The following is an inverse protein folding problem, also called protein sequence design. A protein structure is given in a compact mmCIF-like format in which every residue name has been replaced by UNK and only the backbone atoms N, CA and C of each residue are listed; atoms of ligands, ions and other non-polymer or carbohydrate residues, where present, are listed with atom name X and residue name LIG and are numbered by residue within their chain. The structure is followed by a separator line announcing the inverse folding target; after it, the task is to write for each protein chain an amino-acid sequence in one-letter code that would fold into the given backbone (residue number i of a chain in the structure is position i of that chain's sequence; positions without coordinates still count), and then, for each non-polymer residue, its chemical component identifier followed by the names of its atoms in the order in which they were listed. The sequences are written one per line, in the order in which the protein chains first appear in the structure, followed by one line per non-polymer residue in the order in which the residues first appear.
data_IF_221713070331
#
_entry.id   IF_221713070331
#
_cell.length_a   1.000
_cell.length_b   1.000
_cell.length_c   1.000
_cell.angle_alpha   90.00
_cell.angle_beta   90.00
_cell.angle_gamma   90.00
#
_symmetry.space_group_name_H-M   'P 1'
#
loop_
_entity.id
_entity.type
_entity.pdbx_description
1 polymer ?
#
# COMPACT_ATOMS: atom_id res chain seq x y z
N UNK A 1 27.04 -37.62 2.96
CA UNK A 1 26.90 -38.32 1.92
C UNK A 1 26.03 -38.62 1.59
N UNK A 2 25.79 -38.02 0.48
CA UNK A 2 25.00 -38.70 -0.29
C UNK A 2 25.72 -38.26 -2.00
N UNK A 3 26.23 -39.56 -2.64
CA UNK A 3 26.83 -39.45 -4.06
C UNK A 3 26.15 -40.35 -4.96
N UNK A 4 24.95 -39.70 -5.34
CA UNK A 4 24.12 -39.75 -6.30
C UNK A 4 24.71 -39.09 -7.61
N UNK A 5 25.27 -40.01 -8.88
CA UNK A 5 25.60 -38.62 -9.70
C UNK A 5 24.21 -37.64 -10.24
N UNK A 6 25.36 -36.22 -9.77
CA UNK A 6 24.57 -35.36 -10.53
C UNK A 6 23.49 -35.55 -11.92
N UNK A 7 22.86 -35.81 -12.38
CA UNK A 7 22.17 -36.16 -13.39
C UNK A 7 22.23 -34.79 -13.85
N UNK A 8 23.60 -34.69 -15.17
CA UNK A 8 23.60 -33.22 -16.37
C UNK A 8 22.11 -33.48 -17.16
N UNK A 9 20.77 -32.52 -16.85
CA UNK A 9 19.79 -32.79 -17.76
C UNK A 9 19.91 -32.06 -19.35
N UNK A 10 20.42 -32.48 -19.99
CA UNK A 10 19.48 -32.20 -21.36
C UNK A 10 19.01 -31.12 -21.55
N UNK A 11 19.34 -29.84 -22.62
CA UNK A 11 19.25 -28.87 -22.18
C UNK A 11 17.42 -28.66 -23.00
N UNK A 12 17.07 -29.20 -24.15
CA UNK A 12 15.57 -29.86 -24.40
C UNK A 12 14.57 -30.37 -22.93
N UNK A 13 15.14 -30.95 -22.01
CA UNK A 13 15.16 -31.70 -20.80
C UNK A 13 14.58 -30.56 -20.17
N UNK A 14 15.81 -29.50 -19.77
CA UNK A 14 15.53 -28.06 -18.82
C UNK A 14 14.38 -27.12 -19.11
N UNK A 15 14.78 -27.16 -20.59
CA UNK A 15 13.59 -26.01 -21.49
C UNK A 15 11.93 -27.02 -21.26
N UNK A 16 12.13 -28.27 -21.24
CA UNK A 16 10.50 -28.52 -21.03
C UNK A 16 10.14 -29.01 -19.88
N UNK A 17 10.69 -28.76 -18.88
CA UNK A 17 10.76 -29.21 -17.67
C UNK A 17 10.25 -27.12 -16.94
N UNK A 18 11.27 -26.26 -17.33
CA UNK A 18 10.57 -24.61 -17.14
C UNK A 18 9.31 -24.68 -17.81
N UNK A 19 9.04 -24.92 -19.14
CA UNK A 19 8.19 -24.34 -19.69
C UNK A 19 6.39 -25.52 -19.02
N UNK A 20 6.79 -26.21 -18.66
CA UNK A 20 5.89 -27.08 -17.87
C UNK A 20 5.36 -26.30 -16.79
N UNK A 21 6.42 -25.99 -15.86
CA UNK A 21 6.40 -25.52 -14.70
C UNK A 21 5.43 -24.19 -14.57
N UNK A 22 5.84 -23.29 -15.70
CA UNK A 22 5.47 -21.88 -15.51
C UNK A 22 3.73 -22.20 -16.10
N UNK A 23 3.50 -23.10 -17.13
CA UNK A 23 2.25 -23.24 -17.73
C UNK A 23 1.22 -23.95 -16.04
N UNK A 24 1.85 -24.71 -15.50
CA UNK A 24 1.26 -25.08 -14.47
C UNK A 24 0.68 -24.05 -13.36
N UNK A 25 2.08 -22.88 -13.36
CA UNK A 25 1.92 -21.83 -12.45
C UNK A 25 0.74 -20.62 -13.10
N UNK A 26 0.47 -20.39 -13.91
CA UNK A 26 -0.16 -19.70 -14.84
C UNK A 26 -1.57 -20.25 -15.13
N UNK A 27 -2.06 -21.56 -14.64
CA UNK A 27 -3.22 -22.11 -14.14
C UNK A 27 -3.10 -22.27 -12.88
N UNK A 28 -2.36 -21.75 -11.86
CA UNK A 28 -2.80 -21.01 -10.29
C UNK A 28 -2.38 -22.87 -9.75
N UNK A 29 -1.92 -23.38 -10.57
CA UNK A 29 -1.48 -24.82 -9.92
C UNK A 29 -0.02 -24.92 -9.28
N UNK A 30 0.15 -24.13 -8.42
CA UNK A 30 1.52 -24.04 -7.63
C UNK A 30 1.97 -25.66 -7.43
N UNK A 31 1.13 -26.01 -6.69
CA UNK A 31 1.99 -27.48 -5.97
C UNK A 31 2.28 -28.64 -7.41
N UNK A 32 1.42 -28.40 -8.56
CA UNK A 32 2.04 -29.14 -9.70
C UNK A 32 3.53 -28.86 -10.22
N UNK A 33 3.13 -27.52 -10.23
CA UNK A 33 4.88 -26.65 -10.19
C UNK A 33 5.63 -26.98 -9.79
N UNK A 34 5.91 -27.11 -8.34
CA UNK A 34 6.71 -27.26 -7.81
C UNK A 34 7.17 -28.52 -7.68
N UNK A 35 6.25 -29.63 -7.87
CA UNK A 35 6.90 -31.23 -8.39
C UNK A 35 7.48 -31.12 -9.40
N UNK A 36 7.19 -30.45 -10.42
CA UNK A 36 7.95 -30.10 -11.79
C UNK A 36 9.26 -30.01 -11.69
N UNK A 37 9.57 -29.20 -10.87
CA UNK A 37 10.72 -28.04 -10.73
C UNK A 37 11.81 -28.76 -9.88
N UNK A 38 12.12 -30.20 -9.49
CA UNK A 38 12.70 -31.11 -8.24
C UNK A 38 13.43 -31.23 -9.41
N UNK A 39 13.85 -31.74 -10.28
CA UNK A 39 14.75 -32.01 -11.59
C UNK A 39 16.31 -30.79 -11.44
N UNK A 40 15.50 -30.11 -11.73
CA UNK A 40 15.62 -28.07 -11.84
C UNK A 40 16.85 -28.13 -10.48
N UNK A 41 15.77 -28.43 -9.32
CA UNK A 41 16.81 -27.65 -7.78
C UNK A 41 17.97 -28.76 -7.79
N UNK A 42 17.62 -30.01 -7.96
CA UNK A 42 18.37 -30.55 -8.29
C UNK A 42 19.81 -30.68 -9.20
N UNK A 43 19.80 -29.61 -10.04
CA UNK A 43 20.95 -29.84 -11.08
C UNK A 43 21.52 -28.25 -10.97
N UNK A 44 20.82 -27.23 -10.24
CA UNK A 44 20.91 -26.06 -10.39
C UNK A 44 22.80 -25.95 -9.76
N UNK A 45 23.04 -26.17 -9.16
CA UNK A 45 24.60 -25.93 -8.38
C UNK A 45 25.44 -26.19 -9.15
N UNK A 46 25.29 -27.21 -9.83
CA UNK A 46 26.60 -27.50 -11.02
C UNK A 46 26.04 -27.55 -12.28
N UNK A 47 24.56 -26.88 -12.78
CA UNK A 47 24.44 -26.33 -14.41
C UNK A 47 23.76 -25.15 -13.95
N UNK A 48 24.48 -24.29 -14.55
CA UNK A 48 23.88 -22.59 -14.85
C UNK A 48 22.67 -22.74 -15.72
N UNK A 49 22.39 -23.85 -16.68
CA UNK A 49 21.64 -23.46 -17.31
C UNK A 49 19.89 -23.92 -16.47
N UNK A 50 19.96 -25.02 -15.67
CA UNK A 50 19.37 -25.02 -14.58
C UNK A 50 18.77 -24.04 -13.77
N UNK A 51 19.59 -23.36 -12.95
CA UNK A 51 19.70 -22.34 -12.34
C UNK A 51 18.90 -21.11 -12.79
N UNK A 52 19.36 -20.92 -14.02
CA UNK A 52 18.31 -19.59 -14.94
C UNK A 52 17.38 -20.07 -15.40
N UNK A 53 16.89 -21.57 -15.55
CA UNK A 53 15.23 -21.60 -15.88
C UNK A 53 14.88 -22.04 -14.18
N UNK A 54 15.29 -22.17 -13.36
CA UNK A 54 14.37 -22.26 -12.18
C UNK A 54 13.98 -19.60 -12.01
N UNK A 55 15.51 -19.46 -12.19
CA UNK A 55 15.24 -17.86 -11.89
C UNK A 55 13.91 -17.18 -12.67
N UNK A 56 14.02 -18.16 -14.02
CA UNK A 56 13.06 -17.46 -14.99
C UNK A 56 11.46 -18.01 -14.60
N UNK A 57 11.06 -19.31 -14.39
CA UNK A 57 9.93 -19.97 -13.51
C UNK A 57 9.60 -18.73 -12.32
N UNK A 58 10.77 -18.34 -11.34
CA UNK A 58 10.19 -17.23 -10.23
C UNK A 58 9.63 -16.05 -11.21
N UNK A 59 10.87 -16.34 -12.08
CA UNK A 59 10.16 -14.58 -12.68
C UNK A 59 8.54 -14.56 -13.46
N UNK A 60 8.07 -15.70 -13.75
CA UNK A 60 6.86 -15.98 -13.78
C UNK A 60 6.03 -15.82 -12.65
N UNK A 61 6.15 -15.91 -11.59
CA UNK A 61 5.18 -16.17 -10.12
C UNK A 61 4.97 -17.52 -10.51
N UNK A 62 5.42 -18.02 -10.68
CA UNK A 62 4.69 -20.03 -10.92
C UNK A 62 4.89 -20.63 -9.27
N UNK A 63 5.31 -20.19 -8.65
CA UNK A 63 5.33 -20.60 -7.81
C UNK A 63 5.08 -20.33 -5.91
N UNK A 64 4.79 -20.51 -4.87
CA UNK A 64 4.58 -19.85 -3.65
C UNK A 64 5.82 -18.97 -3.13
N UNK A 65 5.59 -17.75 -2.95
CA UNK A 65 6.70 -16.99 -2.46
C UNK A 65 7.51 -17.57 -1.87
N UNK A 66 7.31 -18.15 -0.51
CA UNK A 66 8.21 -19.08 0.53
C UNK A 66 9.15 -19.88 -0.69
N UNK A 67 8.15 -20.76 -1.57
CA UNK A 67 9.08 -21.46 -1.64
C UNK A 67 10.22 -20.78 -2.91
N UNK A 68 9.39 -20.04 -3.35
CA UNK A 68 10.37 -18.89 -4.43
C UNK A 68 11.52 -18.82 -3.51
N UNK A 69 11.43 -17.89 -2.65
CA UNK A 69 12.50 -17.44 -1.81
C UNK A 69 13.81 -18.30 -1.18
N UNK A 70 12.84 -19.85 -1.32
CA UNK A 70 13.98 -20.48 -0.71
C UNK A 70 14.77 -20.94 -1.75
N UNK A 71 14.02 -21.15 -3.03
CA UNK A 71 15.11 -21.73 -4.51
C UNK A 71 16.16 -19.93 -4.67
N UNK A 72 15.67 -19.39 -4.48
CA UNK A 72 16.40 -17.75 -4.79
C UNK A 72 17.89 -18.18 -3.82
N UNK A 73 17.52 -18.50 -2.28
CA UNK A 73 19.02 -18.99 -1.55
C UNK A 73 19.45 -20.07 -1.99
N UNK A 74 18.95 -20.54 -2.20
CA UNK A 74 20.01 -22.08 -2.72
C UNK A 74 20.72 -22.04 -3.87
N UNK A 75 20.02 -20.74 -4.99
CA UNK A 75 20.94 -20.54 -6.08
C UNK A 75 21.92 -19.33 -5.90
N UNK A 76 22.06 -18.58 -4.89
CA UNK A 76 22.38 -17.80 -4.21
C UNK A 76 23.78 -18.26 -3.60
N UNK A 77 23.67 -19.31 -3.08
CA UNK A 77 24.51 -20.27 -1.91
C UNK A 77 25.25 -21.08 -2.97
N UNK A 78 24.73 -21.64 -4.32
CA UNK A 78 25.58 -22.21 -4.89
C UNK A 78 26.19 -21.48 -5.90
N UNK A 79 26.39 -20.11 -6.21
CA UNK A 79 26.59 -19.56 -7.38
C UNK A 79 27.49 -18.03 -6.99
N UNK A 80 28.32 -18.17 -7.21
CA UNK A 80 28.91 -17.13 -5.65
C UNK A 80 29.44 -15.62 -6.27
N UNK A 81 30.02 -16.47 -7.50
CA UNK A 81 30.64 -15.15 -8.55
C UNK A 81 29.99 -15.04 -10.18
N UNK A 82 29.08 -15.88 -10.35
CA UNK A 82 28.56 -15.95 -11.32
C UNK A 82 27.30 -15.27 -11.71
N UNK A 83 28.21 -13.72 -12.31
CA UNK A 83 27.66 -12.67 -12.66
C UNK A 83 26.18 -12.75 -13.51
N UNK A 84 25.72 -13.51 -13.72
CA UNK A 84 24.67 -13.99 -14.95
C UNK A 84 23.42 -13.97 -14.16
N UNK A 85 23.94 -15.18 -12.96
CA UNK A 85 22.91 -15.75 -12.09
C UNK A 85 22.60 -14.93 -11.13
N UNK A 86 23.66 -14.43 -11.11
CA UNK A 86 23.54 -13.07 -9.92
C UNK A 86 22.79 -12.36 -9.81
N UNK A 87 23.16 -11.72 -10.85
CA UNK A 87 22.14 -9.96 -11.61
C UNK A 87 20.90 -10.68 -11.79
N UNK A 88 20.61 -11.74 -12.01
CA UNK A 88 19.17 -12.25 -12.89
C UNK A 88 18.64 -12.17 -11.21
N UNK A 89 18.97 -13.05 -10.05
CA UNK A 89 18.50 -13.34 -9.51
C UNK A 89 18.05 -11.98 -8.43
N UNK A 90 18.66 -10.74 -8.43
CA UNK A 90 18.57 -9.71 -8.10
C UNK A 90 17.55 -9.34 -8.31
N UNK A 91 17.12 -9.26 -9.55
CA UNK A 91 16.20 -8.80 -10.15
C UNK A 91 14.43 -9.50 -10.01
N UNK A 92 14.75 -10.70 -9.78
CA UNK A 92 13.52 -11.96 -9.33
C UNK A 92 13.27 -11.73 -7.58
N UNK A 93 14.15 -11.14 -6.62
CA UNK A 93 13.40 -10.48 -5.63
C UNK A 93 12.49 -9.54 -5.67
N UNK A 94 12.03 -9.14 -6.66
CA UNK A 94 10.69 -8.46 -6.81
C UNK A 94 9.65 -9.18 -6.96
N UNK A 95 10.15 -11.00 -7.33
CA UNK A 95 9.28 -11.68 -7.83
C UNK A 95 8.06 -12.43 -6.60
N UNK A 96 8.98 -12.71 -5.31
CA UNK A 96 9.11 -12.77 -4.26
C UNK A 96 7.98 -11.70 -3.49
N UNK A 97 7.61 -10.55 -3.59
CA UNK A 97 7.58 -9.87 -2.83
C UNK A 97 5.78 -9.68 -3.28
N UNK A 98 4.60 -9.76 -2.27
CA UNK A 98 3.11 -8.64 -2.88
C UNK A 98 3.28 -7.49 -3.28
N UNK A 99 2.16 -7.26 -4.48
CA UNK A 99 2.21 -5.69 -3.94
C UNK A 99 1.32 -5.28 -2.44
N UNK A 100 0.49 -6.47 -2.05
CA UNK A 100 0.02 -6.64 -1.16
C UNK A 100 0.83 -6.11 0.13
N UNK A 101 2.16 -6.15 -0.41
CA UNK A 101 3.22 -6.20 1.02
C UNK A 101 3.66 -4.77 0.63
N UNK A 102 3.35 -3.87 -0.14
CA UNK A 102 3.94 -2.15 -0.53
C UNK A 102 4.19 -1.41 0.84
N UNK A 103 3.23 -1.90 1.46
CA UNK A 103 3.16 -0.93 2.65
C UNK A 103 3.74 -2.20 3.59
N UNK A 104 4.41 -3.11 3.44
CA UNK A 104 4.80 -4.39 4.55
C UNK A 104 6.30 -3.79 5.07
N UNK A 105 6.48 -3.90 6.48
CA UNK A 105 7.79 -4.05 6.48
C UNK A 105 9.28 -4.65 5.77
N UNK A 106 10.65 -4.42 5.92
CA UNK A 106 11.63 -4.96 5.36
C UNK A 106 11.30 -7.01 5.31
N UNK A 107 11.67 -7.63 4.50
CA UNK A 107 11.43 -8.76 4.49
C UNK A 107 12.03 -9.71 4.98
N UNK A 108 11.86 -11.01 5.47
CA UNK A 108 13.03 -11.41 6.94
C UNK A 108 13.81 -12.27 6.05
N UNK A 109 13.11 -13.12 5.49
CA UNK A 109 14.36 -14.13 4.16
C UNK A 109 15.50 -13.61 4.26
N UNK A 110 16.43 -14.18 4.67
CA UNK A 110 17.84 -13.60 4.39
C UNK A 110 18.48 -13.43 2.90
N UNK A 111 17.82 -14.23 2.16
CA UNK A 111 18.18 -14.07 0.56
C UNK A 111 18.51 -12.68 0.43
N UNK A 112 17.17 -11.96 0.46
CA UNK A 112 17.36 -10.02 -0.15
C UNK A 112 18.57 -9.69 0.75
N UNK A 113 18.77 -9.52 2.49
CA UNK A 113 20.04 -8.95 2.56
C UNK A 113 21.53 -10.06 1.79
N UNK A 114 21.42 -11.09 1.67
CA UNK A 114 22.91 -11.67 1.06
C UNK A 114 23.48 -11.05 0.02
N UNK A 115 21.53 -10.96 -1.24
CA UNK A 115 21.86 -10.43 -2.59
C UNK A 115 22.65 -8.75 -2.61
N UNK A 116 22.33 -8.37 -1.75
CA UNK A 116 22.65 -6.73 -1.77
C UNK A 116 23.90 -6.88 -1.43
N UNK A 117 24.30 -7.66 -0.16
CA UNK A 117 25.79 -7.97 0.14
C UNK A 117 26.47 -8.45 -1.26
N UNK A 118 26.15 -9.52 -1.77
CA UNK A 118 27.01 -10.05 -3.06
C UNK A 118 26.64 -9.10 -4.30
N UNK A 119 25.65 -8.84 -4.76
CA UNK A 119 25.61 -7.73 -5.87
C UNK A 119 26.54 -6.61 -5.24
N UNK A 120 26.64 -5.48 -4.55
CA UNK A 120 27.18 -4.72 -3.89
C UNK A 120 28.80 -4.87 -4.29
N UNK A 121 29.20 -6.12 -3.89
CA UNK A 121 30.91 -6.59 -4.08
C UNK A 121 30.78 -6.48 -5.21
N UNK A 122 30.39 -6.93 -6.17
CA UNK A 122 30.19 -7.32 -8.08
C UNK A 122 30.13 -6.07 -8.98
N UNK A 123 29.42 -5.26 -7.91
CA UNK A 123 29.10 -3.48 -8.75
C UNK A 123 30.53 -2.88 -8.39
N UNK A 124 30.78 -3.41 -7.26
CA UNK A 124 32.57 -2.62 -7.32
C UNK A 124 33.45 -3.39 -8.23
N UNK A 125 33.27 -4.54 -8.21
CA UNK A 125 34.79 -5.21 -8.94
C UNK A 125 35.12 -4.96 -10.43
N UNK A 126 33.25 -4.67 -10.95
CA UNK A 126 32.60 -4.75 -12.22
C UNK A 126 33.12 -3.15 -12.80
N UNK A 127 33.44 -2.13 -11.93
CA UNK A 127 33.48 -0.39 -12.38
C UNK A 127 34.01 -0.13 -13.58
N UNK A 128 33.17 0.48 -14.29
CA UNK A 128 33.43 0.94 -15.04
C UNK A 128 33.34 -0.52 -16.54
N UNK A 129 33.33 -1.31 -16.50
CA UNK A 129 33.03 -2.23 -17.24
C UNK A 129 31.50 -2.52 -17.99
N UNK A 130 31.63 -3.19 -18.98
CA UNK A 130 30.39 -3.28 -19.74
C UNK A 130 29.78 -4.15 -18.67
N UNK A 131 29.85 -5.43 -17.81
CA UNK A 131 28.98 -6.09 -17.32
C UNK A 131 28.25 -5.33 -16.23
N UNK A 132 29.21 -3.89 -15.67
CA UNK A 132 28.58 -3.08 -14.63
C UNK A 132 27.13 -2.93 -14.11
N UNK A 133 26.54 -2.99 -15.64
CA UNK A 133 25.02 -2.30 -16.06
C UNK A 133 24.17 -3.72 -15.42
N UNK A 134 24.40 -4.58 -15.76
CA UNK A 134 23.51 -5.90 -15.31
C UNK A 134 23.78 -6.22 -13.80
N UNK A 135 25.23 -6.30 -13.41
CA UNK A 135 24.95 -5.74 -11.76
C UNK A 135 24.48 -4.56 -10.82
N UNK A 136 24.03 -3.48 -11.56
CA UNK A 136 23.65 -2.21 -10.86
C UNK A 136 22.32 -2.50 -10.68
N UNK A 137 21.55 -3.21 -12.43
CA UNK A 137 20.19 -3.39 -12.39
C UNK A 137 19.68 -4.30 -11.37
N UNK A 138 20.53 -5.77 -11.02
CA UNK A 138 19.92 -6.34 -10.02
C UNK A 138 20.08 -5.75 -8.64
N UNK A 139 21.15 -5.08 -8.75
CA UNK A 139 21.46 -4.31 -6.95
C UNK A 139 20.38 -3.71 -6.66
N UNK A 140 19.94 -2.68 -7.91
CA UNK A 140 18.86 -1.65 -7.58
C UNK A 140 17.37 -1.87 -7.18
N UNK A 141 17.60 -3.14 -7.93
CA UNK A 141 16.03 -3.69 -7.18
C UNK A 141 16.38 -4.31 -5.88
N UNK A 142 17.35 -5.55 -5.83
CA UNK A 142 17.47 -6.27 -4.29
C UNK A 142 17.70 -5.34 -3.14
N UNK A 143 18.12 -4.05 -3.46
CA UNK A 143 18.21 -2.70 -2.54
C UNK A 143 16.64 -2.22 -2.56
N UNK A 144 16.60 -2.30 -2.82
CA UNK A 144 14.78 -1.37 -3.33
C UNK A 144 13.66 -2.54 -2.41
N UNK A 145 14.17 -3.71 -2.71
CA UNK A 145 13.16 -4.93 -2.00
C UNK A 145 13.32 -4.77 -0.15
N UNK A 146 14.73 -4.46 -0.03
CA UNK A 146 14.48 -4.36 1.45
C UNK A 146 14.15 -2.61 2.08
N UNK A 147 13.06 -2.48 1.60
CA UNK A 147 12.42 -1.52 2.06
C UNK A 147 13.51 -0.16 1.82
N UNK A 148 13.30 -0.14 3.23
CA UNK A 148 14.36 1.58 3.55
C UNK A 148 15.52 1.57 4.32
N UNK A 149 15.74 0.16 4.53
CA UNK A 149 17.44 -0.18 4.90
C UNK A 149 18.63 -0.08 4.43
N UNK A 150 18.31 -0.17 2.37
CA UNK A 150 19.12 0.21 1.42
C UNK A 150 18.89 1.01 0.52
N UNK A 151 18.25 2.35 0.63
CA UNK A 151 18.23 3.32 -0.13
C UNK A 151 18.81 3.94 -0.66
N UNK A 152 20.09 4.11 -0.59
CA UNK A 152 21.25 4.71 -0.58
C UNK A 152 22.44 3.98 -1.36
N UNK A 153 21.98 2.20 -1.13
CA UNK A 153 22.62 1.74 -2.14
C UNK A 153 21.84 2.21 -3.60
N UNK A 154 20.19 1.96 -3.55
CA UNK A 154 19.37 1.47 -4.64
C UNK A 154 19.78 3.22 -5.20
N UNK A 155 19.33 3.93 -4.61
CA UNK A 155 19.42 5.33 -5.64
C UNK A 155 20.52 5.60 -6.33
N UNK A 156 21.80 5.29 -5.52
CA UNK A 156 23.34 5.34 -5.83
C UNK A 156 23.09 4.14 -7.21
N UNK A 157 22.72 2.92 -7.70
CA UNK A 157 22.73 2.16 -8.32
C UNK A 157 21.92 2.65 -9.34
N UNK A 158 20.81 3.12 -9.33
CA UNK A 158 19.88 3.73 -10.05
C UNK A 158 20.57 4.96 -10.85
N UNK A 159 21.10 5.61 -10.35
CA UNK A 159 21.97 7.03 -11.20
C UNK A 159 22.86 6.39 -11.75
N UNK A 160 23.63 5.63 -11.13
CA UNK A 160 24.93 4.90 -12.33
C UNK A 160 24.35 4.34 -13.62
N UNK A 161 22.88 3.67 -13.15
CA UNK A 161 22.85 3.32 -14.52
C UNK A 161 22.21 4.43 -15.82
N UNK A 162 21.65 5.73 -14.81
CA UNK A 162 21.39 6.40 -15.94
C UNK A 162 23.06 7.23 -16.89
N UNK A 163 23.75 7.16 -15.58
CA UNK A 163 25.45 7.45 -16.60
C UNK A 163 26.02 6.88 -17.47
N UNK A 164 25.70 5.15 -17.02
CA UNK A 164 26.21 4.31 -18.72
C UNK A 164 25.26 4.56 -19.44
N UNK A 165 24.03 4.72 -19.44
CA UNK A 165 23.06 4.59 -20.46
C UNK A 165 21.95 5.60 -20.04
N UNK A 166 22.24 7.19 -20.52
CA UNK A 166 21.19 8.22 -20.65
C UNK A 166 19.95 8.17 -21.22
N UNK A 167 20.09 7.51 -22.11
CA UNK A 167 18.77 7.18 -23.66
C UNK A 167 17.70 5.91 -22.90
N UNK A 168 18.24 5.01 -21.62
CA UNK A 168 17.20 3.94 -21.39
C UNK A 168 16.15 4.48 -20.64
N UNK A 169 15.13 4.77 -21.37
CA UNK A 169 13.57 4.67 -20.26
C UNK A 169 13.82 3.77 -19.37
N UNK A 170 14.14 2.84 -19.64
CA UNK A 170 13.81 1.98 -17.73
C UNK A 170 14.52 2.31 -16.93
N UNK A 171 15.79 2.85 -17.14
CA UNK A 171 16.73 3.14 -15.78
C UNK A 171 16.17 4.41 -15.00
N UNK A 172 15.52 5.51 -15.97
CA UNK A 172 14.65 6.78 -15.58
C UNK A 172 13.13 6.35 -14.65
N UNK A 173 12.91 5.34 -15.56
CA UNK A 173 11.28 4.97 -14.78
C UNK A 173 11.68 4.44 -13.64
N UNK A 174 12.97 3.37 -13.54
CA UNK A 174 12.99 2.25 -12.07
C UNK A 174 13.38 3.62 -10.72
N UNK A 175 14.05 4.69 -11.47
CA UNK A 175 14.43 5.78 -10.16
C UNK A 175 13.04 6.42 -9.90
N UNK A 176 12.21 6.89 -11.18
CA UNK A 176 11.11 7.55 -10.78
C UNK A 176 10.07 6.51 -9.45
N UNK A 177 10.04 5.38 -9.80
CA UNK A 177 9.70 4.55 -8.70
C UNK A 177 10.07 4.61 -7.60
N UNK A 178 11.62 4.11 -7.47
CA UNK A 178 12.39 4.28 -6.27
C UNK A 178 12.10 5.55 -5.67
N UNK A 179 11.92 6.54 -6.21
CA UNK A 179 11.44 8.53 -5.72
C UNK A 179 9.82 8.17 -5.18
N UNK A 180 8.99 7.51 -6.35
CA UNK A 180 7.59 7.86 -5.75
C UNK A 180 7.21 6.83 -4.18
N UNK A 181 7.84 5.90 -4.21
CA UNK A 181 7.74 5.19 -3.23
C UNK A 181 8.70 5.19 -1.75
N UNK A 182 9.69 6.32 -1.71
CA UNK A 182 10.09 7.73 -0.86
C UNK A 182 9.75 8.85 -0.15
N UNK A 183 8.38 9.17 -0.98
CA UNK A 183 8.13 10.55 -1.05
C UNK A 183 8.62 11.49 -1.33
N UNK A 184 9.98 10.84 -2.27
CA UNK A 184 10.71 12.20 -2.88
C UNK A 184 10.24 12.32 -4.17
N UNK A 185 9.11 13.15 -4.18
CA UNK A 185 8.04 13.47 -5.29
C UNK A 185 8.13 13.96 -6.51
N UNK A 186 8.92 15.34 -5.99
CA UNK A 186 9.36 16.03 -7.31
C UNK A 186 10.57 15.98 -7.66
N UNK A 187 11.77 14.67 -7.23
CA UNK A 187 13.04 13.95 -7.71
C UNK A 187 11.99 12.84 -8.81
N UNK A 188 10.94 12.18 -8.24
CA UNK A 188 10.55 11.07 -9.15
C UNK A 188 9.44 11.72 -10.45
N UNK A 189 8.68 13.64 -10.36
CA UNK A 189 8.17 13.60 -11.26
C UNK A 189 9.43 14.10 -12.36
N UNK A 190 10.72 14.21 -12.04
CA UNK A 190 11.58 14.63 -12.81
C UNK A 190 12.26 13.36 -13.29
N UNK A 191 12.34 12.39 -12.87
CA UNK A 191 12.59 11.00 -13.43
C UNK A 191 11.58 10.27 -14.20
N UNK A 192 10.46 9.98 -13.99
CA UNK A 192 8.91 9.93 -14.97
C UNK A 192 8.85 10.76 -16.09
N UNK A 193 9.16 11.80 -15.86
CA UNK A 193 9.55 12.80 -17.20
C UNK A 193 10.18 12.47 -18.11
N UNK A 194 11.52 12.05 -17.44
CA UNK A 194 12.54 11.88 -18.86
C UNK A 194 12.51 10.57 -19.15
N UNK A 195 11.95 9.12 -18.40
CA UNK A 195 11.99 8.34 -18.55
C UNK A 195 10.43 8.12 -20.29
N UNK A 196 9.34 9.45 -19.83
CA UNK A 196 8.54 9.05 -20.89
C UNK A 196 8.89 10.09 -22.06
N UNK A 197 9.70 10.93 -22.21
CA UNK A 197 10.55 11.48 -22.94
C UNK A 197 11.40 10.44 -23.93
N UNK A 198 12.12 9.85 -23.40
CA UNK A 198 13.01 8.49 -23.84
C UNK A 198 12.27 7.04 -24.66
N UNK A 199 10.72 7.15 -24.05
CA UNK A 199 10.05 6.21 -24.93
C UNK A 199 9.76 6.41 -25.69
N UNK A 200 9.79 5.11 -26.93
CA UNK A 200 9.18 5.82 -28.25
C UNK A 200 7.74 5.60 -27.87
N UNK A 201 7.10 4.69 -27.03
CA UNK A 201 5.50 4.21 -27.08
C UNK A 201 5.42 4.87 -25.27
N UNK A 202 3.96 5.39 -25.34
CA UNK A 202 3.13 5.67 -23.89
C UNK A 202 3.30 4.49 -23.22
N UNK A 203 3.83 4.57 -22.14
CA UNK A 203 3.58 3.13 -21.11
C UNK A 203 3.02 3.74 -19.98
N UNK A 204 1.89 3.62 -19.98
CA UNK A 204 0.88 3.20 -19.20
C UNK A 204 1.63 3.45 -17.27
N UNK A 205 2.28 2.67 -17.47
CA UNK A 205 2.97 2.80 -15.74
C UNK A 205 3.89 4.04 -15.57
N UNK A 206 4.62 4.26 -16.19
CA UNK A 206 5.06 5.50 -16.33
C UNK A 206 4.60 6.97 -15.95
N UNK A 207 3.37 7.12 -17.20
CA UNK A 207 2.39 8.23 -16.81
C UNK A 207 1.75 8.30 -15.38
N UNK A 208 1.35 6.83 -15.00
CA UNK A 208 1.04 6.53 -13.25
C UNK A 208 2.00 7.02 -12.87
N UNK A 209 3.02 6.55 -12.59
CA UNK A 209 4.30 6.76 -11.66
C UNK A 209 4.26 8.46 -11.67
N UNK A 210 4.27 9.26 -12.97
CA UNK A 210 4.75 10.76 -13.05
C UNK A 210 3.47 11.12 -12.32
N UNK A 211 1.71 11.09 -12.46
CA UNK A 211 0.68 11.88 -12.34
C UNK A 211 1.20 11.34 -10.06
N UNK A 212 1.43 10.38 -10.30
CA UNK A 212 0.82 10.07 -8.57
C UNK A 212 2.12 10.99 -7.55
N UNK A 213 3.32 11.15 -8.44
CA UNK A 213 4.42 11.74 -8.06
C UNK A 213 3.83 13.64 -8.17
N UNK A 214 3.49 13.52 -9.34
CA UNK A 214 2.89 15.17 -9.63
C UNK A 214 1.59 15.73 -8.42
N UNK A 215 1.14 14.65 -8.26
CA UNK A 215 0.14 14.98 -7.09
C UNK A 215 0.79 15.02 -5.98
N UNK A 216 2.09 14.08 -5.56
CA UNK A 216 2.55 13.90 -4.10
C UNK A 216 2.89 15.29 -3.99
N UNK A 217 3.56 15.81 -5.14
CA UNK A 217 4.65 16.46 -5.05
C UNK A 217 3.70 17.91 -4.79
N UNK A 218 2.41 17.79 -5.34
CA UNK A 218 1.12 18.98 -5.47
C UNK A 218 1.70 19.96 -6.36
N UNK A 219 2.20 19.28 -7.79
CA UNK A 219 2.36 20.32 -8.88
C UNK A 219 1.01 19.46 -9.70
N UNK A 220 -0.02 20.79 -9.26
CA UNK A 220 -1.35 20.50 -9.75
C UNK A 220 -1.50 20.35 -11.62
N UNK A 221 -0.29 21.28 -11.94
CA UNK A 221 -0.50 21.74 -13.68
C UNK A 221 0.41 19.98 -14.14
N UNK A 222 1.16 19.68 -13.88
CA UNK A 222 1.52 18.46 -14.30
C UNK A 222 0.64 17.57 -14.03
N UNK A 223 0.13 17.16 -12.78
CA UNK A 223 -0.65 16.35 -12.63
C UNK A 223 -2.19 16.27 -13.54
N UNK A 224 -2.61 17.43 -13.51
CA UNK A 224 -3.82 17.20 -14.29
C UNK A 224 -3.44 17.24 -16.28
N UNK A 225 -2.30 17.76 -16.23
CA UNK A 225 -1.90 17.34 -17.68
C UNK A 225 -1.65 15.80 -18.14
N UNK A 226 -1.09 15.20 -17.09
CA UNK A 226 -0.94 14.04 -17.30
C UNK A 226 -2.30 12.69 -17.23
N UNK A 227 -3.18 13.44 -15.94
CA UNK A 227 -4.23 12.87 -16.06
C UNK A 227 -5.17 12.66 -17.61
N UNK A 228 -5.16 14.26 -17.55
CA UNK A 228 -6.46 14.40 -18.74
C UNK A 228 -5.90 13.47 -20.45
N UNK A 229 -4.42 13.31 -20.35
CA UNK A 229 -3.73 12.51 -21.38
C UNK A 229 -4.15 10.87 -21.10
N UNK A 230 -4.14 10.66 -20.51
CA UNK A 230 -4.72 8.87 -19.92
C UNK A 230 -6.17 9.19 -19.81
N UNK A 231 -7.10 10.00 -20.45
CA UNK A 231 -8.26 10.42 -20.21
C UNK A 231 -9.37 10.06 -19.26
N UNK A 232 -8.69 10.32 -17.72
CA UNK A 232 -9.07 10.68 -16.76
C UNK A 232 -9.84 11.88 -16.54
N UNK A 233 -11.19 11.72 -15.93
CA UNK A 233 -12.02 12.90 -16.03
C UNK A 233 -12.21 13.94 -14.80
N UNK A 234 -10.43 14.75 -14.98
CA UNK A 234 -10.53 15.76 -13.38
C UNK A 234 -9.98 16.81 -14.24
N UNK A 235 -10.79 17.66 -13.52
CA UNK A 235 -10.79 18.98 -13.56
C UNK A 235 -10.06 19.80 -11.84
N UNK A 236 -9.42 20.94 -12.31
CA UNK A 236 -9.34 21.62 -11.08
C UNK A 236 -9.91 21.55 -9.58
N UNK A 237 -9.67 21.13 -8.89
CA UNK A 237 -10.34 20.52 -7.80
C UNK A 237 -9.71 21.31 -6.55
N UNK A 238 -10.76 21.23 -5.42
CA UNK A 238 -11.10 22.09 -4.44
C UNK A 238 -9.48 22.20 -3.02
N UNK A 239 -8.36 20.96 -3.42
CA UNK A 239 -7.78 20.99 -2.51
C UNK A 239 -6.03 21.60 -3.81
N UNK A 240 -6.43 22.58 -4.64
CA UNK A 240 -5.41 23.04 -5.70
C UNK A 240 -4.79 21.56 -5.99
N UNK A 241 -5.60 20.24 -5.65
CA UNK A 241 -5.08 19.37 -6.87
C UNK A 241 -6.14 18.80 -7.86
N UNK A 242 -5.95 17.99 -9.01
CA UNK A 242 -7.24 17.61 -9.86
C UNK A 242 -8.03 17.06 -9.24
N UNK A 243 -9.13 17.10 -9.79
CA UNK A 243 -10.34 16.16 -9.25
C UNK A 243 -11.10 15.67 -10.15
N UNK A 244 -12.05 15.06 -9.85
CA UNK A 244 -12.93 14.26 -10.73
C UNK A 244 -14.24 13.08 -9.88
N UNK A 245 -15.13 13.01 -10.57
CA UNK A 245 -16.11 11.88 -10.10
C UNK A 245 -15.73 10.23 -9.98
N UNK A 246 -15.21 9.97 -8.89
CA UNK A 246 -14.61 8.07 -8.94
C UNK A 246 -15.80 7.59 -7.95
N UNK A 247 -16.00 6.21 -8.36
CA UNK A 247 -16.65 5.11 -7.05
C UNK A 247 -15.98 5.64 -5.94
N UNK A 248 -17.10 5.35 -4.63
CA UNK A 248 -15.53 5.11 -3.61
C UNK A 248 -15.07 3.73 -3.10
N UNK A 249 -14.05 3.82 -2.55
CA UNK A 249 -12.79 2.56 -2.75
C UNK A 249 -12.50 2.62 -0.95
N UNK A 250 -12.19 1.52 -0.44
CA UNK A 250 -11.49 1.64 1.00
C UNK A 250 -9.67 2.38 0.27
N UNK A 251 -9.22 2.81 2.18
CA UNK A 251 -7.54 2.82 2.09
C UNK A 251 -7.13 1.80 3.22
N UNK A 252 -6.06 0.98 3.05
CA UNK A 252 -5.18 0.53 4.54
C UNK A 252 -4.33 1.94 4.81
N UNK A 253 -5.00 2.17 5.51
CA UNK A 253 -4.59 3.61 6.38
C UNK A 253 -3.15 2.99 7.42
N UNK A 254 -2.42 3.46 7.92
CA UNK A 254 -1.35 3.44 8.42
C UNK A 254 -0.74 4.13 9.32
N UNK A 255 -0.15 4.46 10.69
CA UNK A 255 0.50 5.08 11.44
C UNK A 255 1.62 5.40 10.68
N UNK A 256 2.60 5.03 10.04
CA UNK A 256 3.62 5.18 9.04
C UNK A 256 3.12 4.80 8.05
N UNK A 257 2.97 5.98 7.10
CA UNK A 257 2.54 5.46 5.10
C UNK A 257 4.15 5.74 4.54
N UNK A 258 4.04 4.70 3.63
CA UNK A 258 5.07 4.14 2.89
C UNK A 258 6.30 5.36 3.00
N UNK A 259 5.48 6.74 2.20
CA UNK A 259 6.56 7.61 1.72
C UNK A 259 7.17 8.51 2.86
N UNK A 260 6.58 8.28 4.08
CA UNK A 260 6.75 8.58 4.99
C UNK A 260 7.92 8.15 6.00
N UNK A 261 7.82 6.96 5.63
CA UNK A 261 8.91 6.25 6.63
C UNK A 261 10.26 6.44 6.42
N UNK A 262 10.98 5.83 7.58
CA UNK A 262 12.63 6.12 7.16
C UNK A 262 13.18 4.90 8.22
N UNK A 263 14.66 4.77 7.50
CA UNK A 263 15.29 3.43 7.93
C UNK A 263 14.95 2.47 9.34
N UNK A 264 15.01 3.37 10.53
CA UNK A 264 14.79 4.05 11.85
C UNK A 264 13.27 3.08 12.34
N UNK A 265 12.34 3.03 11.41
CA UNK A 265 11.11 3.06 11.16
C UNK A 265 9.68 2.75 10.22
N UNK A 266 10.83 1.30 9.82
CA UNK A 266 10.46 1.02 8.33
C UNK A 266 9.14 -0.11 8.30
N UNK A 267 8.28 0.32 8.85
CA UNK A 267 7.25 -0.43 9.31
C UNK A 267 6.02 0.05 9.46
N UNK A 268 4.67 -0.58 8.84
CA UNK A 268 2.96 0.57 8.90
C UNK A 268 3.25 1.15 10.43
N UNK A 269 3.39 0.83 11.19
CA UNK A 269 2.78 0.67 12.54
C UNK A 269 0.95 0.38 13.10
N UNK A 270 0.82 0.54 13.32
CA UNK A 270 -1.01 0.14 13.45
C UNK A 270 -1.53 0.69 12.18
N UNK A 271 -2.57 -0.38 11.45
CA UNK A 271 -3.02 0.03 10.31
C UNK A 271 -4.56 -0.08 10.56
N UNK A 272 -5.64 0.71 9.76
CA UNK A 272 -6.80 0.52 9.75
C UNK A 272 -7.39 0.95 8.04
N UNK A 273 -8.53 -0.28 8.13
CA UNK A 273 -8.96 0.22 6.76
C UNK A 273 -10.44 0.44 6.89
N UNK A 274 -10.62 2.02 6.09
CA UNK A 274 -11.25 2.85 6.11
C UNK A 274 -11.50 2.78 4.40
N UNK A 275 -13.02 4.12 4.53
CA UNK A 275 -13.50 4.31 3.18
C UNK A 275 -13.48 5.55 3.02
N UNK A 276 -12.77 6.23 1.65
CA UNK A 276 -12.40 7.07 1.03
C UNK A 276 -13.56 7.48 0.04
N UNK A 277 -13.95 9.14 0.11
CA UNK A 277 -14.44 10.29 -0.83
C UNK A 277 -13.15 9.89 -2.05
N UNK A 278 -13.13 9.73 -3.28
CA UNK A 278 -12.18 9.40 -3.75
C UNK A 278 -12.10 10.41 -4.76
N UNK A 279 -11.06 11.50 -4.61
CA UNK A 279 -10.89 12.11 -5.86
C UNK A 279 -10.17 12.36 -7.14
N UNK A 280 -9.39 11.29 -6.94
CA UNK A 280 -8.89 11.51 -8.56
C UNK A 280 -8.43 9.80 -8.71
N UNK A 281 -7.43 8.97 -9.40
CA UNK A 281 -6.54 7.70 -9.39
C UNK A 281 -6.12 7.64 -7.88
N UNK A 282 -5.76 8.57 -7.36
CA UNK A 282 -4.75 8.42 -6.26
C UNK A 282 -4.27 9.08 -4.90
N UNK A 283 -5.61 10.22 -4.98
CA UNK A 283 -5.47 10.85 -3.61
C UNK A 283 -7.41 10.96 -3.84
N UNK A 284 -7.32 11.21 -2.14
CA UNK A 284 -8.87 11.05 -1.75
C UNK A 284 -9.00 12.01 0.00
N UNK A 285 -10.12 11.95 0.11
CA UNK A 285 -10.31 12.60 1.71
C UNK A 285 -10.56 11.43 2.47
N UNK A 286 -10.62 11.06 3.32
CA UNK A 286 -10.64 10.05 4.89
C UNK A 286 -12.24 10.44 5.06
N UNK A 287 -13.27 9.77 4.99
CA UNK A 287 -14.44 9.87 5.29
C UNK A 287 -15.00 8.57 6.37
N UNK A 288 -14.40 7.95 6.93
CA UNK A 288 -14.49 7.02 8.33
C UNK A 288 -13.61 8.02 9.28
N UNK A 289 -14.35 8.28 10.64
CA UNK A 289 -13.53 8.61 11.52
C UNK A 289 -13.34 7.35 12.17
N UNK A 290 -11.67 7.71 12.83
CA UNK A 290 -10.89 5.82 12.73
C UNK A 290 -11.54 5.99 14.00
N UNK A 291 -10.54 4.63 14.45
CA UNK A 291 -10.97 3.96 15.79
C UNK A 291 -9.28 3.85 16.41
N UNK A 292 -8.20 3.86 15.35
CA UNK A 292 -7.07 4.22 15.96
C UNK A 292 -6.36 5.67 16.18
N UNK A 293 -5.52 5.70 16.62
CA UNK A 293 -4.59 6.85 16.57
C UNK A 293 -3.46 6.50 15.25
N UNK A 294 -3.64 6.59 14.42
CA UNK A 294 -2.62 6.69 12.83
C UNK A 294 -1.90 7.93 12.47
N UNK A 295 -2.40 8.97 13.62
CA UNK A 295 -1.82 10.27 13.15
C UNK A 295 -2.33 10.88 11.48
N UNK A 296 -3.51 10.14 11.01
CA UNK A 296 -4.26 10.60 9.88
C UNK A 296 -5.28 10.49 10.41
N UNK A 297 -6.40 11.29 9.92
CA UNK A 297 -7.41 11.43 10.77
C UNK A 297 -9.09 11.68 9.38
N UNK A 298 -9.87 11.87 10.52
CA UNK A 298 -11.31 12.22 9.45
C UNK A 298 -10.93 14.07 8.24
N UNK A 299 -10.99 13.74 7.30
CA UNK A 299 -11.24 14.77 6.57
C UNK A 299 -9.57 15.18 5.99
N UNK A 300 -9.22 14.06 6.60
CA UNK A 300 -7.01 14.90 5.33
C UNK A 300 -7.21 14.07 4.45
N UNK A 301 -6.45 14.76 3.25
CA UNK A 301 -6.30 14.27 2.61
C UNK A 301 -5.18 13.52 1.97
N UNK A 302 -5.56 12.08 1.64
CA UNK A 302 -4.33 11.33 1.10
C UNK A 302 -4.06 11.07 0.36
N UNK A 303 -2.69 10.62 -0.25
CA UNK A 303 -1.95 9.91 -1.42
C UNK A 303 -2.15 8.74 -1.22
N UNK A 304 -2.46 7.65 -2.25
CA UNK A 304 -2.58 6.21 -2.58
C UNK A 304 -1.92 5.68 -4.32
N UNK A 305 -1.60 4.74 -3.90
CA UNK A 305 -0.97 4.52 -5.19
C UNK A 305 -2.44 4.12 -6.01
N UNK A 306 -1.98 3.74 -7.43
CA UNK A 306 -3.02 3.65 -8.78
C UNK A 306 -3.35 1.74 -8.37
N UNK A 307 -2.08 1.33 -7.75
CA UNK A 307 -2.74 -0.30 -7.75
C UNK A 307 -3.55 -0.63 -6.69
N UNK A 308 -4.10 -1.85 -6.75
CA UNK A 308 -5.03 -1.92 -5.23
C UNK A 308 -4.03 -3.10 -4.74
N UNK A 309 -4.07 -3.40 -2.88
CA UNK A 309 -3.28 -4.24 -2.49
C UNK A 309 -4.58 -5.60 -2.16
N UNK A 310 -5.97 -5.34 -2.33
CA UNK A 310 -6.91 -6.47 -2.47
C UNK A 310 -8.41 -5.61 -2.93
N UNK A 311 -9.23 -6.86 -2.70
CA UNK A 311 -10.49 -6.03 -2.92
C UNK A 311 -11.19 -6.73 -2.08
N UNK A 312 -12.18 -6.08 -1.24
CA UNK A 312 -13.10 -6.49 -0.63
C UNK A 312 -14.33 -6.82 -1.20
N UNK A 313 -15.17 -7.88 -1.29
CA UNK A 313 -16.59 -8.30 -1.83
C UNK A 313 -17.70 -7.54 -1.01
N UNK A 314 -18.72 -7.15 -1.35
CA UNK A 314 -19.65 -6.56 -1.00
C UNK A 314 -21.34 -7.16 -1.89
N UNK A 315 -22.03 -7.45 -1.36
CA UNK A 315 -22.67 -8.48 -2.62
C UNK A 315 -22.15 -8.55 -3.94
N UNK A 316 -22.40 -8.22 -5.01
CA UNK A 316 -22.16 -8.22 -6.28
C UNK A 316 -21.17 -7.31 -5.81
N UNK A 317 -20.29 -6.49 -5.44
CA UNK A 317 -19.43 -5.07 -5.77
C UNK A 317 -18.40 -6.04 -5.27
N UNK A 318 -17.52 -5.78 -6.27
CA UNK A 318 -15.89 -6.04 -5.83
C UNK A 318 -15.19 -4.19 -5.49
N UNK A 319 -14.80 -4.02 -3.95
CA UNK A 319 -14.38 -2.91 -3.79
C UNK A 319 -12.96 -3.09 -3.50
N UNK A 320 -11.95 -2.08 -4.32
CA UNK A 320 -10.69 -2.01 -4.39
C UNK A 320 -10.54 -1.49 -2.25
N UNK A 321 -9.10 -1.81 -2.35
CA UNK A 321 -8.81 -1.47 -1.50
C UNK A 321 -7.21 -1.34 -1.85
N UNK A 322 -6.78 0.22 -1.60
CA UNK A 322 -5.56 0.67 -2.17
C UNK A 322 -4.72 1.14 -0.76
N UNK A 323 -3.30 0.90 -0.91
CA UNK A 323 -2.14 0.95 0.24
C UNK A 323 -2.15 2.43 0.45
N UNK A 324 -2.06 3.51 1.81
CA UNK A 324 -1.23 4.38 1.89
C UNK A 324 0.06 4.82 1.96
N UNK A 325 0.37 6.05 0.84
CA UNK A 325 1.69 6.33 0.28
C UNK A 325 1.77 7.39 1.10
N UNK A 326 0.87 8.56 1.40
CA UNK A 326 1.15 9.86 2.01
C UNK A 326 0.08 10.51 2.48
N UNK A 327 0.03 11.68 3.27
CA UNK A 327 -1.43 12.36 3.85
C UNK A 327 -0.41 13.83 3.34
N UNK A 328 -0.98 14.01 2.14
CA UNK A 328 -1.36 15.19 1.63
C UNK A 328 -1.23 16.53 2.11
N UNK A 329 -2.86 16.38 3.08
CA UNK A 329 -3.24 17.77 3.66
C UNK A 329 -3.84 17.45 5.23
N UNK A 330 -3.46 17.63 6.23
CA UNK A 330 -4.54 17.35 7.36
C UNK A 330 -5.04 18.88 7.50
N UNK A 331 -6.17 18.64 7.62
CA UNK A 331 -7.43 19.31 7.98
C UNK A 331 -7.58 19.61 9.80
N UNK A 332 -7.35 18.71 10.19
CA UNK A 332 -7.06 18.99 11.92
C UNK A 332 -8.24 19.07 12.52
N UNK A 333 -9.55 18.18 12.36
CA UNK A 333 -10.32 18.15 12.77
C UNK A 333 -10.68 17.46 14.27
N UNK A 334 -11.72 18.82 14.68
CA UNK A 334 -11.80 18.20 16.28
C UNK A 334 -12.65 16.82 16.22
N UNK A 335 -11.98 16.08 17.64
CA UNK A 335 -12.72 15.00 17.86
C UNK A 335 -13.29 15.23 19.28
N UNK A 336 -14.48 14.54 19.46
CA UNK A 336 -15.04 14.32 21.22
C UNK A 336 -16.04 12.84 20.72
N UNK A 337 -15.63 12.09 22.27
CA UNK A 337 -15.86 10.92 22.30
C UNK A 337 -17.59 11.43 22.55
N UNK A 338 -18.14 10.61 22.56
CA UNK A 338 -19.87 9.87 22.72
C UNK A 338 -19.79 8.66 23.28
N UNK A 339 -20.61 8.49 24.13
CA UNK A 339 -21.92 7.54 24.72
C UNK A 339 -23.55 7.81 24.51
N UNK A 340 -24.39 6.94 24.15
CA UNK A 340 -25.36 7.38 23.56
C UNK A 340 -26.65 6.11 23.89
N UNK A 341 -27.42 6.54 24.01
CA UNK A 341 -28.55 5.52 24.21
C UNK A 341 -29.57 5.54 22.57
N UNK A 342 -29.93 4.26 21.79
CA UNK A 342 -31.11 5.09 20.75
C UNK A 342 -31.98 3.49 20.53
N UNK A 343 -33.25 3.93 19.98
CA UNK A 343 -33.84 3.07 19.64
C UNK A 343 -34.05 1.90 18.52
N UNK A 344 -33.66 2.63 16.99
CA UNK A 344 -33.02 1.89 15.99
C UNK A 344 -31.83 2.08 16.16
N UNK A 345 -31.16 0.68 15.14
CA UNK A 345 -30.20 1.25 14.36
C UNK A 345 -29.58 2.39 13.38
N UNK A 346 -28.38 2.93 13.86
CA UNK A 346 -27.89 4.01 13.18
C UNK A 346 -28.75 5.53 13.70
N UNK A 347 -29.76 5.48 14.15
CA UNK A 347 -30.39 6.75 14.85
C UNK A 347 -29.60 7.98 15.13
N UNK A 348 -28.55 7.72 15.94
CA UNK A 348 -27.02 8.59 16.93
C UNK A 348 -26.30 8.98 15.52
N UNK A 349 -25.93 8.34 14.68
CA UNK A 349 -24.98 8.71 13.43
C UNK A 349 -26.01 9.17 12.63
N UNK A 350 -26.99 8.91 12.28
CA UNK A 350 -27.75 9.53 10.79
C UNK A 350 -27.92 11.01 11.29
N UNK A 351 -27.76 11.53 12.61
CA UNK A 351 -27.92 13.27 13.03
C UNK A 351 -26.82 13.94 11.78
N UNK A 352 -25.80 13.28 11.81
CA UNK A 352 -24.69 14.15 10.79
C UNK A 352 -25.37 14.63 9.39
N UNK A 353 -26.64 13.97 9.13
CA UNK A 353 -27.22 14.61 7.70
C UNK A 353 -27.82 15.63 7.93
N UNK A 354 -28.08 16.32 8.98
CA UNK A 354 -28.60 17.52 9.64
C UNK A 354 -27.39 18.84 10.46
N UNK A 355 -25.95 17.81 10.40
CA UNK A 355 -24.94 19.11 11.11
C UNK A 355 -24.51 19.85 10.02
N UNK A 356 -24.44 20.82 10.04
CA UNK A 356 -23.71 21.84 8.89
C UNK A 356 -21.69 21.76 9.16
N UNK A 357 -21.18 21.95 7.83
CA UNK A 357 -20.16 22.11 8.22
C UNK A 357 -19.10 20.58 8.51
N UNK A 358 -19.77 20.18 7.60
CA UNK A 358 -18.72 18.73 7.57
C UNK A 358 -18.89 18.06 8.97
N UNK A 359 -19.55 17.79 9.87
CA UNK A 359 -19.92 17.53 11.09
C UNK A 359 -20.40 16.21 11.22
N UNK A 360 -19.74 14.92 11.94
CA UNK A 360 -20.26 13.69 11.78
C UNK A 360 -20.12 13.17 13.00
N UNK A 361 -21.36 12.24 13.56
CA UNK A 361 -20.99 11.48 14.55
C UNK A 361 -21.07 9.50 13.71
N UNK A 362 -20.32 9.29 14.43
CA UNK A 362 -19.96 8.34 13.71
C UNK A 362 -19.56 6.96 14.73
N UNK A 363 -20.60 6.08 14.98
CA UNK A 363 -20.78 4.85 16.16
C UNK A 363 -19.69 4.01 15.89
N UNK A 364 -18.63 4.00 16.50
CA UNK A 364 -17.49 3.04 16.59
C UNK A 364 -18.16 1.98 16.39
N UNK A 365 -19.24 1.68 17.95
CA UNK A 365 -19.69 0.04 18.08
C UNK A 365 -20.51 -0.21 17.27
N UNK A 366 -21.19 0.28 15.86
CA UNK A 366 -21.65 -0.05 14.92
C UNK A 366 -21.22 -0.38 13.77
N UNK A 367 -19.82 0.77 13.44
CA UNK A 367 -19.54 0.53 12.33
C UNK A 367 -18.28 -0.24 12.54
N UNK A 368 -17.53 -0.43 13.60
CA UNK A 368 -16.15 -1.24 13.65
C UNK A 368 -16.20 -2.92 13.72
N UNK A 369 -15.22 -3.19 12.42
CA UNK A 369 -15.22 -4.76 12.43
C UNK A 369 -13.65 -4.90 12.81
N UNK A 370 -13.23 -5.56 13.51
CA UNK A 370 -12.32 -6.75 13.67
C UNK A 370 -12.05 -7.94 12.70
N UNK A 371 -11.09 -8.23 12.36
CA UNK A 371 -10.68 -8.84 11.39
C UNK A 371 -9.54 -9.31 11.89
N UNK A 372 -9.09 -10.83 11.00
CA UNK A 372 -7.79 -10.98 11.61
C UNK A 372 -6.95 -11.21 10.09
N UNK A 373 -5.72 -10.81 9.76
CA UNK A 373 -5.40 -10.92 8.57
C UNK A 373 -5.44 -12.05 6.96
N UNK A 374 -6.12 -13.07 7.46
CA UNK A 374 -6.36 -14.13 6.38
C UNK A 374 -7.48 -13.59 5.85
N UNK A 375 -8.73 -13.16 6.82
CA UNK A 375 -9.93 -12.96 6.30
C UNK A 375 -9.96 -11.43 5.69
N UNK A 376 -9.06 -10.43 6.14
CA UNK A 376 -8.81 -9.40 5.31
C UNK A 376 -7.99 -9.60 3.99
N UNK A 377 -7.39 -10.53 3.86
CA UNK A 377 -6.89 -10.42 2.39
C UNK A 377 -7.92 -11.70 1.59
N UNK A 378 -8.77 -12.25 2.52
CA UNK A 378 -10.06 -13.25 1.69
C UNK A 378 -10.83 -12.57 0.56
N UNK A 379 -10.46 -12.26 -0.94
CA UNK A 379 -11.86 -11.83 -1.53
C UNK A 379 -13.44 -12.86 -1.67
N UNK A 380 -13.13 -13.72 -1.25
CA UNK A 380 -14.17 -14.65 -1.34
C UNK A 380 -15.62 -14.01 -0.04
N UNK A 381 -14.59 -14.04 0.71
CA UNK A 381 -15.75 -13.24 2.03
C UNK A 381 -16.37 -12.10 1.73
N UNK A 382 -17.89 -12.55 1.86
CA UNK A 382 -18.47 -11.06 1.17
C UNK A 382 -18.98 -10.37 2.70
N UNK A 383 -18.67 -9.38 2.77
CA UNK A 383 -18.88 -8.39 3.74
C UNK A 383 -19.96 -7.55 3.93
N UNK A 384 -21.37 -7.92 2.91
CA UNK A 384 -22.47 -7.16 2.92
C UNK A 384 -23.51 -7.86 3.97
N UNK A 385 -23.10 -9.55 4.45
CA UNK A 385 -23.71 -10.02 4.63
C UNK A 385 -23.44 -10.14 6.67
N UNK A 386 -22.62 -9.45 6.44
CA UNK A 386 -22.30 -8.86 8.70
C UNK A 386 -23.31 -8.61 9.05
N UNK A 387 -24.00 -9.30 10.23
CA UNK A 387 -25.45 -9.18 10.64
C UNK A 387 -25.14 -8.10 11.69
N UNK A 388 -26.07 -6.66 11.12
CA UNK A 388 -26.14 -5.69 11.74
C UNK A 388 -27.03 -6.25 13.31
N UNK A 389 -25.93 -6.12 13.82
CA UNK A 389 -26.34 -5.99 15.72
C UNK A 389 -27.23 -4.68 16.10
N UNK A 390 -28.65 -4.96 16.28
CA UNK A 390 -29.24 -3.78 16.68
C UNK A 390 -28.47 -3.39 18.26
N UNK A 391 -28.16 -2.05 18.36
CA UNK A 391 -27.03 -1.76 19.51
C UNK A 391 -28.21 -0.62 19.89
N UNK A 392 -28.72 -0.82 20.66
CA UNK A 392 -29.32 1.08 21.77
C UNK A 392 -28.67 1.09 22.72
N UNK A 393 -27.75 0.84 22.85
CA UNK A 393 -26.18 1.23 23.65
C UNK A 393 -24.99 1.38 22.65
N UNK A 394 -24.88 2.98 22.06
CA UNK A 394 -23.49 2.95 20.98
C UNK A 394 -22.87 4.19 21.85
N UNK A 395 -21.44 4.00 21.22
CA UNK A 395 -20.37 4.39 21.38
C UNK A 395 -19.78 4.92 20.32
N UNK A 396 -18.79 6.02 20.32
CA UNK A 396 -17.81 6.53 19.18
C UNK A 396 -17.47 7.48 19.54
N UNK A 397 -17.40 8.69 18.22
CA UNK A 397 -16.60 9.80 18.27
C UNK A 397 -17.24 10.68 17.22
N UNK A 398 -17.45 12.19 17.53
CA UNK A 398 -17.85 12.96 16.79
C UNK A 398 -17.01 13.55 16.31
N UNK A 399 -16.61 14.15 15.00
CA UNK A 399 -15.66 14.90 14.18
C UNK A 399 -15.89 16.00 13.58
N UNK A 400 -16.18 17.36 13.83
CA UNK A 400 -16.34 18.62 13.30
C UNK A 400 -14.77 19.30 12.69
N UNK A 401 -15.03 20.42 11.85
CA UNK A 401 -13.78 21.22 11.49
C UNK A 401 -13.39 21.92 12.35
N UNK A 402 -12.64 22.48 12.12
CA UNK A 402 -12.03 23.38 13.05
C UNK A 402 -12.41 24.79 12.86
N UNK A 403 -13.19 24.74 11.96
CA UNK A 403 -14.40 25.96 12.01
C UNK A 403 -15.24 26.42 12.69
N UNK A 404 -15.86 25.17 12.98
CA UNK A 404 -16.99 24.96 13.83
C UNK A 404 -16.60 24.99 15.44
N UNK A 405 -17.43 26.24 15.85
CA UNK A 405 -17.23 26.50 17.59
C UNK A 405 -18.02 24.84 18.05
N UNK A 406 -17.40 24.40 19.01
CA UNK A 406 -17.76 23.45 20.03
C UNK A 406 -19.01 23.53 20.79
N UNK A 407 -19.25 25.19 21.06
CA UNK A 407 -20.74 25.60 21.53
C UNK A 407 -21.77 25.09 20.39
N UNK A 408 -21.72 25.97 19.39
CA UNK A 408 -22.55 25.45 18.04
C UNK A 408 -22.72 23.95 17.80
N UNK A 409 -21.73 23.73 17.60
CA UNK A 409 -21.85 22.18 17.21
C UNK A 409 -22.84 21.46 18.36
N UNK A 410 -22.49 21.38 19.92
CA UNK A 410 -23.91 21.10 20.71
C UNK A 410 -24.60 21.75 20.59
N UNK A 411 -25.23 22.86 19.96
CA UNK A 411 -26.15 23.54 19.70
C UNK A 411 -26.89 22.61 18.94
N UNK A 412 -26.32 22.27 17.22
CA UNK A 412 -26.46 21.60 16.24
C UNK A 412 -26.99 20.09 16.49
N UNK A 413 -26.25 19.67 17.55
CA UNK A 413 -26.81 18.10 17.80
C UNK A 413 -27.89 18.01 19.00
N UNK A 414 -27.99 18.92 20.05
CA UNK A 414 -29.24 19.14 20.96
C UNK A 414 -30.41 19.49 20.51
N UNK A 415 -30.67 20.22 19.21
CA UNK A 415 -31.88 20.38 18.33
C UNK A 415 -32.08 19.36 17.80
N UNK A 416 -30.58 18.32 16.88
CA UNK A 416 -31.22 17.29 16.46
C UNK A 416 -31.69 16.13 17.11
N UNK A 417 -31.28 15.71 18.18
CA UNK A 417 -31.80 14.92 19.26
C UNK A 417 -33.50 15.44 19.86
N UNK A 418 -33.53 16.71 20.25
CA UNK A 418 -34.44 17.13 20.99
C UNK A 418 -35.90 16.77 19.61
N UNK A 419 -36.08 17.00 18.25
CA UNK A 419 -36.75 16.44 17.33
C UNK A 419 -36.77 14.71 16.96
N UNK A 420 -35.70 14.21 17.68
CA UNK A 420 -36.12 12.60 17.41
C UNK A 420 -36.19 12.55 18.72
N UNK A 421 -36.78 12.84 19.74
CA UNK A 421 -37.22 12.48 21.17
C UNK A 421 -36.76 10.97 21.85
N UNK A 422 -36.47 10.31 20.97
CA UNK A 422 -36.04 8.92 21.23
C UNK A 422 -34.52 8.52 21.72
N UNK A 423 -33.82 9.07 21.47
CA UNK A 423 -32.51 8.73 21.75
C UNK A 423 -31.91 9.81 22.38
N UNK A 424 -30.69 9.74 22.87
CA UNK A 424 -29.58 10.34 23.64
C UNK A 424 -27.90 10.13 23.56
N UNK A 425 -27.38 11.44 23.70
CA UNK A 425 -25.89 11.59 23.36
C UNK A 425 -25.88 12.15 24.62
N UNK A 426 -24.30 11.73 24.95
CA UNK A 426 -23.25 12.12 26.06
C UNK A 426 -22.03 12.26 25.54
N UNK A 427 -21.26 13.57 25.57
CA UNK A 427 -20.20 13.87 24.97
C UNK A 427 -19.38 15.13 26.19
N UNK A 428 -18.71 14.44 27.20
CA UNK A 428 -18.57 15.32 28.36
C UNK A 428 -17.25 16.17 27.69
N UNK A 429 -16.18 16.02 27.09
CA UNK A 429 -15.62 16.70 26.24
C UNK A 429 -15.95 17.93 25.48
N UNK A 430 -17.01 17.49 24.62
CA UNK A 430 -17.98 18.40 24.28
C UNK A 430 -18.48 19.58 24.72
N UNK A 431 -18.79 19.01 25.97
CA UNK A 431 -19.51 19.99 26.99
C UNK A 431 -18.50 20.68 27.72
N UNK A 432 -17.66 20.45 28.19
CA UNK A 432 -16.11 21.25 28.52
C UNK A 432 -15.88 22.30 27.38
N UNK A 433 -15.68 21.87 26.22
CA UNK A 433 -15.24 23.20 24.80
C UNK A 433 -16.41 24.05 24.86
N UNK A 434 -17.51 23.38 24.79
CA UNK A 434 -18.18 24.51 25.02
C UNK A 434 -18.75 25.43 26.33
N UNK A 435 -18.23 25.29 27.01
CA UNK A 435 -18.27 25.81 28.25
C UNK A 435 -19.28 25.37 29.32
N UNK A 436 -19.58 24.42 28.99
CA UNK A 436 -20.75 24.41 29.97
C UNK A 436 -20.44 22.82 30.86
N UNK A 437 -19.81 23.48 31.99
CA UNK A 437 -18.63 22.60 33.10
C UNK A 437 -20.28 21.96 33.84
N UNK A 438 -21.46 22.60 33.95
CA UNK A 438 -22.11 21.03 35.18
C UNK A 438 -22.82 20.28 34.24
N UNK A 439 -23.31 20.64 32.90
CA UNK A 439 -23.86 19.49 31.96
C UNK A 439 -22.53 18.79 31.75
N UNK A 440 -21.64 19.08 31.47
CA UNK A 440 -20.13 17.99 31.42
C UNK A 440 -20.01 16.74 32.68
N UNK A 441 -20.05 17.72 33.78
CA UNK A 441 -20.19 16.71 34.74
C UNK A 441 -21.46 15.56 35.00
N UNK A 442 -22.56 15.86 34.16
CA UNK A 442 -23.79 14.67 34.59
C UNK A 442 -23.00 14.01 33.06
N UNK A 443 -22.78 14.35 32.04
CA UNK A 443 -22.57 13.98 30.59
C UNK A 443 -21.70 12.55 31.29
N UNK A 444 -20.16 13.31 31.96
CA UNK A 444 -19.53 12.49 32.06
C UNK A 444 -19.83 11.47 33.02
N UNK A 445 -20.58 10.81 33.57
CA UNK A 445 -21.32 9.98 35.06
C UNK A 445 -21.57 9.26 33.40
N UNK A 446 -23.03 9.67 32.54
CA UNK A 446 -23.23 8.89 32.04
C UNK A 446 -22.34 8.58 30.82
N UNK A 447 -21.35 8.73 30.34
CA UNK A 447 -20.81 8.46 29.37
C UNK A 447 -19.86 7.32 30.23
N UNK A 448 -19.62 7.53 31.56
CA UNK A 448 -18.80 6.51 31.88
C UNK A 448 -19.90 4.75 32.29
N UNK A 449 -21.01 5.34 32.40
CA UNK A 449 -22.11 4.12 32.70
C UNK A 449 -22.28 3.45 31.26
N UNK A 450 -22.53 4.21 30.30
CA UNK A 450 -22.28 3.21 29.04
C UNK A 450 -21.19 2.91 28.18
N UNK A 451 -20.50 3.66 28.27
CA UNK A 451 -19.17 3.25 27.92
C UNK A 451 -18.33 1.63 28.79
N UNK A 452 -18.70 1.74 29.85
CA UNK A 452 -18.19 0.73 30.84
C UNK A 452 -19.03 -0.53 30.73
N UNK A 453 -19.70 -0.83 29.97
CA UNK A 453 -20.69 -1.52 30.37
C UNK A 453 -20.32 -2.53 28.42
#
# INVERSE_FOLDING_TARGET
MSKGPSAILASDEVDAIARGAVAEGEAGLTQAASQKIQPLRKAQRHQAEAAMALLWIVDRRSLTREEAADILAEIADAHDDNIAILSRLGLCLEAVRDIDDLNAPPPEHPVFRAMVAKLSRLARRYEGQPEQEQVLRGLATAARMMARQHDAIAEDSLQRLIEIDPQKSAHHYNLGLFYKTRGRFAEGVAANRAAASLSEEAVDSTEWNLAICATGARDAATALGVWKRMEQKVEPGRFGLPEGGYPACKVRLAARPLAERTADRDDPGEEETVWIERLSPCHGIVRSVLYGNLGVDYGDVILMDGAPITHHTYGDEQIPVFPHLATLLRRNYQFFAFAGTQETARQLADISGELDGDAVIYSHSESLKIMCANCWRNPEIDHAEHETMEKHVVAGRIAASPDIAPAQLLDMIDKAIAERGSCQLYAPDLCAAAGQLARERIDRRRFALLAGN
#
